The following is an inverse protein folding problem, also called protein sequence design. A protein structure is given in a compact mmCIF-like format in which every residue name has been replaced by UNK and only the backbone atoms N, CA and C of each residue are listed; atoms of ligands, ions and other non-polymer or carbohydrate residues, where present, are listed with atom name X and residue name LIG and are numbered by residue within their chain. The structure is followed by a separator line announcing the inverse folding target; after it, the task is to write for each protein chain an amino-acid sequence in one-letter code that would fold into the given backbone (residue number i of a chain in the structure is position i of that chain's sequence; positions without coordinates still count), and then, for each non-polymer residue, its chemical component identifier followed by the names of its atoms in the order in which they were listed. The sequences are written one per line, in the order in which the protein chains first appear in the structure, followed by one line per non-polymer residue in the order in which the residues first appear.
data_IF_799552455203
#
_entry.id   IF_799552455203
#
_cell.length_a   1.000
_cell.length_b   1.000
_cell.length_c   1.000
_cell.angle_alpha   90.00
_cell.angle_beta   90.00
_cell.angle_gamma   90.00
#
_symmetry.space_group_name_H-M   'P 1'
#
loop_
_entity.id
_entity.type
_entity.pdbx_description
1 polymer ?
#
# COMPACT_ATOMS: atom_id res chain seq x y z
N UNK A 1 20.74 0.10 15.75
CA UNK A 1 19.80 -0.21 15.06
C UNK A 1 19.56 1.14 14.06
N UNK A 2 19.06 1.05 12.76
CA UNK A 2 18.80 2.22 12.14
C UNK A 2 17.21 2.08 11.99
N UNK A 3 16.88 3.02 12.53
CA UNK A 3 15.11 2.87 12.30
C UNK A 3 14.56 3.50 10.47
N UNK A 4 13.62 3.27 10.19
CA UNK A 4 13.29 3.48 8.86
C UNK A 4 13.01 4.88 8.63
N UNK A 5 12.90 5.45 9.45
CA UNK A 5 12.11 7.01 9.92
C UNK A 5 13.41 8.17 9.20
N UNK A 6 14.62 7.06 10.15
CA UNK A 6 15.80 7.90 9.54
C UNK A 6 16.41 8.22 8.38
N UNK A 7 16.02 7.32 7.71
CA UNK A 7 16.42 6.96 6.49
C UNK A 7 15.76 8.81 5.41
N UNK A 8 17.20 9.15 4.34
CA UNK A 8 16.26 10.01 3.85
C UNK A 8 15.11 10.23 3.03
N UNK A 9 14.53 10.77 2.73
CA UNK A 9 13.62 11.85 2.07
C UNK A 9 14.13 11.38 0.19
N UNK A 10 13.54 10.63 -0.05
CA UNK A 10 13.28 11.14 -1.32
C UNK A 10 12.20 11.59 -2.77
N UNK A 11 12.43 11.82 -3.77
CA UNK A 11 11.63 12.17 -4.35
C UNK A 11 10.87 11.45 -4.77
N UNK A 12 9.20 11.73 -4.96
CA UNK A 12 7.94 11.26 -4.77
C UNK A 12 8.10 10.89 -6.64
N UNK A 13 7.62 9.37 -7.17
CA UNK A 13 6.62 9.54 -8.11
C UNK A 13 5.98 10.31 -8.22
N UNK A 14 5.20 10.37 -9.65
CA UNK A 14 4.01 11.54 -10.00
C UNK A 14 2.74 11.02 -8.98
N UNK A 15 2.60 9.69 -9.03
CA UNK A 15 1.61 8.58 -8.91
C UNK A 15 1.59 8.56 -7.31
N UNK A 16 2.39 8.97 -6.44
CA UNK A 16 2.96 8.43 -4.67
C UNK A 16 3.07 9.99 -4.04
N UNK A 17 2.83 11.24 -4.70
CA UNK A 17 2.58 12.61 -4.59
C UNK A 17 1.68 12.80 -3.12
N UNK A 18 0.30 11.60 -3.62
CA UNK A 18 -0.31 12.16 -2.31
C UNK A 18 -0.40 11.47 -0.84
N UNK A 19 1.17 10.50 -0.72
CA UNK A 19 1.12 9.95 0.24
C UNK A 19 2.28 10.57 1.17
N UNK A 20 2.55 11.83 1.04
CA UNK A 20 3.20 12.41 2.17
C UNK A 20 5.08 11.80 1.88
N UNK A 21 5.57 11.97 3.02
CA UNK A 21 7.23 11.79 2.56
C UNK A 21 7.90 10.46 2.26
N UNK A 22 7.89 10.10 1.13
CA UNK A 22 8.75 8.71 0.89
C UNK A 22 9.98 8.41 1.56
N UNK A 23 10.62 7.45 1.23
CA UNK A 23 11.86 7.26 1.50
C UNK A 23 12.48 5.80 0.95
N UNK A 24 13.93 6.06 0.40
CA UNK A 24 14.52 5.27 -0.04
C UNK A 24 14.99 3.88 0.62
N UNK A 25 14.11 2.42 0.68
CA UNK A 25 15.01 1.69 1.33
C UNK A 25 16.43 0.92 1.12
N UNK A 26 17.16 1.42 0.21
CA UNK A 26 18.15 1.00 0.11
C UNK A 26 19.01 1.90 -0.96
N UNK A 27 18.38 3.41 -1.04
CA UNK A 27 19.29 4.54 -1.85
C UNK A 27 19.37 4.38 -2.61
N UNK A 28 18.85 3.38 -3.82
CA UNK A 28 19.28 3.31 -5.31
C UNK A 28 17.67 3.63 -5.74
N UNK A 29 16.63 3.92 -4.95
CA UNK A 29 15.66 3.79 -5.54
C UNK A 29 14.69 3.23 -6.02
N UNK A 30 15.36 1.92 -6.02
CA UNK A 30 14.36 0.37 -6.65
C UNK A 30 13.24 0.24 -5.30
N UNK A 31 13.05 0.09 -4.34
CA UNK A 31 12.07 0.10 -3.23
C UNK A 31 11.68 1.48 -2.45
N UNK A 32 10.78 1.83 -2.66
CA UNK A 32 10.22 3.36 -1.66
C UNK A 32 8.97 2.82 -0.55
N UNK A 33 9.55 3.25 0.71
CA UNK A 33 8.37 3.63 1.85
C UNK A 33 7.84 4.42 1.98
N UNK A 34 6.55 4.31 1.52
CA UNK A 34 5.13 4.89 1.46
C UNK A 34 4.30 4.99 3.00
N UNK A 35 4.18 6.31 3.52
CA UNK A 35 3.35 6.68 4.48
C UNK A 35 1.74 5.84 4.34
N UNK A 36 1.48 5.36 5.28
CA UNK A 36 0.20 4.82 4.89
C UNK A 36 -0.72 4.63 6.40
N UNK A 37 -0.92 5.74 6.88
CA UNK A 37 -1.45 5.78 8.15
C UNK A 37 -2.78 5.05 8.55
N UNK A 38 -3.45 5.01 9.71
CA UNK A 38 -4.28 4.92 10.38
C UNK A 38 -4.43 3.56 11.06
N UNK A 39 -3.58 2.36 10.00
CA UNK A 39 -3.77 1.10 10.63
C UNK A 39 -3.53 0.66 11.74
N UNK A 40 -1.96 1.16 11.96
CA UNK A 40 -1.19 1.43 13.06
C UNK A 40 -0.60 2.85 13.16
N UNK A 41 0.11 3.54 14.20
CA UNK A 41 0.90 4.18 14.30
C UNK A 41 2.42 4.19 13.43
N UNK A 42 3.30 4.49 12.40
CA UNK A 42 3.87 3.88 11.27
C UNK A 42 3.79 3.09 10.74
N UNK A 43 2.43 2.95 10.17
CA UNK A 43 1.96 2.36 9.32
C UNK A 43 2.67 2.84 7.81
N UNK A 44 3.56 1.58 6.78
CA UNK A 44 4.26 2.03 5.49
C UNK A 44 3.27 0.94 4.65
N UNK A 45 3.66 1.34 3.41
CA UNK A 45 3.98 0.47 2.51
C UNK A 45 4.90 0.38 2.21
N UNK A 46 5.30 -0.71 0.80
CA UNK A 46 6.38 -0.54 -0.54
C UNK A 46 6.06 -0.08 -2.20
N UNK A 47 6.74 0.46 -2.63
CA UNK A 47 6.27 0.61 -3.88
C UNK A 47 7.86 0.10 -4.57
N UNK A 48 8.03 -0.64 -5.56
CA UNK A 48 8.93 -0.56 -6.58
C UNK A 48 8.46 -1.39 -7.84
N UNK A 49 9.37 -1.53 -8.81
CA UNK A 49 9.00 -2.01 -10.16
C UNK A 49 9.61 -3.74 -10.35
N UNK A 50 8.27 -4.20 -11.08
CA UNK A 50 8.90 -5.77 -10.90
C UNK A 50 9.10 -6.03 -12.73
N UNK A 51 9.31 -7.15 -13.28
CA UNK A 51 8.94 -7.66 -14.69
C UNK A 51 7.51 -7.09 -15.53
N UNK A 52 6.76 -6.81 -14.40
CA UNK A 52 5.50 -6.40 -15.17
C UNK A 52 4.77 -5.01 -14.79
N UNK A 53 6.03 -4.63 -14.35
CA UNK A 53 5.35 -2.79 -13.68
C UNK A 53 5.27 -2.64 -12.44
N UNK A 54 4.98 -1.12 -12.07
CA UNK A 54 4.69 -0.53 -10.97
C UNK A 54 4.08 -1.93 -10.16
N UNK A 55 4.75 -1.85 -8.84
CA UNK A 55 3.87 -2.72 -7.48
C UNK A 55 3.92 -1.57 -6.44
N UNK A 56 2.31 -2.07 -5.86
CA UNK A 56 2.00 -0.08 -4.48
C UNK A 56 2.33 -2.25 -3.44
N UNK A 57 2.88 -2.67 -2.46
CA UNK A 57 2.32 -3.29 -1.79
C UNK A 57 1.35 -2.49 -0.39
N UNK A 58 0.19 -2.60 -0.19
CA UNK A 58 -0.43 -1.55 0.78
C UNK A 58 -0.70 -1.96 2.10
N UNK A 59 0.05 -3.22 2.16
CA UNK A 59 -0.44 -3.95 3.58
C UNK A 59 -1.82 -4.12 4.09
N UNK A 60 -2.00 -3.27 5.33
CA UNK A 60 -3.13 -3.47 6.04
C UNK A 60 -4.05 -2.17 5.87
N UNK A 61 -3.68 -1.34 4.73
CA UNK A 61 -3.83 0.19 4.81
C UNK A 61 -4.90 0.13 4.17
N UNK A 62 -5.82 -1.04 3.44
CA UNK A 62 -7.23 -1.59 2.66
C UNK A 62 -6.96 -3.24 2.93
N UNK A 63 -8.43 -3.41 2.72
CA UNK A 63 -8.80 -5.08 3.07
C UNK A 63 -8.38 -5.89 2.18
N UNK A 64 -8.88 -5.37 0.79
CA UNK A 64 -8.87 -6.41 -0.66
C UNK A 64 -8.64 -4.88 -1.77
N UNK A 65 -8.22 -5.55 -3.03
CA UNK A 65 -8.46 -4.89 -3.85
C UNK A 65 -9.87 -4.46 -4.42
N UNK A 66 -10.83 -5.05 -3.97
CA UNK A 66 -12.09 -4.76 -4.26
C UNK A 66 -12.59 -3.42 -3.23
N UNK A 67 -12.09 -3.13 -1.81
CA UNK A 67 -11.98 -2.22 -0.92
C UNK A 67 -11.60 -1.21 -1.48
N UNK A 68 -10.18 -0.69 -2.33
CA UNK A 68 -9.87 -0.41 -2.69
C UNK A 68 -10.83 0.16 -4.39
N UNK A 69 -10.90 -0.57 -5.05
CA UNK A 69 -11.72 -0.27 -6.28
C UNK A 69 -12.95 0.22 -5.88
N UNK A 70 -13.87 -0.22 -4.76
CA UNK A 70 -14.90 0.55 -4.46
C UNK A 70 -15.18 1.55 -3.33
N UNK A 71 -13.58 1.80 -3.22
CA UNK A 71 -13.22 3.30 -2.07
C UNK A 71 -13.97 2.95 -0.53
N UNK A 72 -14.53 1.73 -0.36
CA UNK A 72 -15.38 1.17 0.77
C UNK A 72 -14.71 0.54 1.73
N UNK A 73 -14.81 1.09 3.22
CA UNK A 73 -13.84 0.71 3.76
C UNK A 73 -14.60 -1.35 4.14
N UNK A 74 -14.06 -1.74 5.35
CA UNK A 74 -14.27 -3.13 5.68
C UNK A 74 -15.49 -2.97 6.31
N UNK A 75 -16.24 -4.05 6.71
CA UNK A 75 -17.82 -3.97 7.81
C UNK A 75 -17.35 -3.08 9.35
N UNK A 76 -18.29 -2.08 10.04
CA UNK A 76 -17.84 -1.52 10.93
C UNK A 76 -17.02 -1.83 12.25
N UNK A 77 -17.79 -3.79 12.39
CA UNK A 77 -17.44 -4.29 12.85
C UNK A 77 -15.34 -5.03 13.40
N UNK A 78 -15.19 -4.69 12.17
CA UNK A 78 -13.62 -4.87 12.08
C UNK A 78 -12.55 -3.51 12.20
N UNK A 79 -13.55 -2.54 11.82
CA UNK A 79 -12.85 -1.05 11.50
C UNK A 79 -12.86 -0.59 13.04
N UNK A 80 -13.73 -1.37 14.17
CA UNK A 80 -14.22 -0.52 15.85
C UNK A 80 -12.68 -1.30 16.23
N UNK A 81 -11.87 -1.92 15.55
CA UNK A 81 -10.32 -2.62 16.12
C UNK A 81 -9.19 -1.89 15.52
N UNK A 82 -9.45 -1.12 14.61
CA UNK A 82 -8.43 0.10 14.19
C UNK A 82 -8.13 1.74 15.08
N UNK A 83 -6.99 1.73 15.48
CA UNK A 83 -7.10 3.08 16.45
C UNK A 83 -7.97 4.41 16.09
N UNK A 84 -7.52 4.50 14.87
CA UNK A 84 -7.66 5.63 13.80
C UNK A 84 -8.59 5.68 12.88
N UNK A 85 -9.62 5.10 12.97
CA UNK A 85 -10.60 5.35 11.90
C UNK A 85 -11.11 6.21 10.77
N UNK A 86 -10.50 7.50 11.43
CA UNK A 86 -10.58 8.74 10.39
C UNK A 86 -9.24 8.82 9.08
N UNK A 87 -7.99 8.68 9.87
CA UNK A 87 -6.91 8.76 8.92
C UNK A 87 -6.75 7.32 8.37
N UNK A 88 -7.60 6.17 8.51
CA UNK A 88 -7.77 4.70 7.82
C UNK A 88 -8.43 5.07 6.53
N UNK A 89 -9.42 5.73 7.00
CA UNK A 89 -10.31 5.94 5.88
C UNK A 89 -9.76 6.90 4.82
N UNK A 90 -8.63 7.90 5.17
CA UNK A 90 -8.18 9.34 4.32
C UNK A 90 -7.29 8.35 3.69
N UNK A 91 -6.67 7.57 4.34
CA UNK A 91 -5.45 6.98 3.56
C UNK A 91 -6.32 6.00 2.37
N UNK A 92 -7.29 4.95 2.32
CA UNK A 92 -8.10 4.20 1.67
C UNK A 92 -8.46 5.17 0.80
N UNK A 93 -9.55 6.27 1.04
CA UNK A 93 -9.83 7.53 -0.28
C UNK A 93 -8.76 8.18 -1.21
N UNK A 94 -7.51 7.44 -0.42
CA UNK A 94 -6.54 7.86 -1.65
C UNK A 94 -5.57 6.89 -2.25
N UNK A 95 -5.70 5.50 -1.54
CA UNK A 95 -5.53 4.45 -2.71
C UNK A 95 -6.31 4.53 -3.39
N UNK A 96 -7.95 4.15 -3.44
CA UNK A 96 -8.80 4.56 -4.06
C UNK A 96 -8.83 5.56 -5.71
N UNK A 97 -8.63 6.93 -4.98
CA UNK A 97 -8.09 7.93 -5.88
C UNK A 97 -7.19 7.53 -7.02
N UNK A 98 -5.91 6.78 -6.68
CA UNK A 98 -4.79 6.38 -7.22
C UNK A 98 -5.39 5.37 -8.29
N UNK A 99 -6.43 4.38 -7.75
CA UNK A 99 -6.33 3.37 -8.44
C UNK A 99 -7.48 3.81 -9.60
N UNK A 100 -8.06 4.55 -9.54
CA UNK A 100 -8.80 5.53 -10.59
C UNK A 100 -7.92 6.20 -11.68
N UNK A 101 -6.71 6.54 -10.96
CA UNK A 101 -6.20 7.76 -11.90
C UNK A 101 -4.66 6.81 -12.51
N UNK A 102 -4.59 5.32 -11.79
CA UNK A 102 -3.11 4.64 -12.69
C UNK A 102 -3.78 3.07 -12.42
N UNK A 103 -4.74 2.76 -13.28
CA UNK A 103 -5.61 1.18 -13.53
C UNK A 103 -4.43 0.17 -13.46
N UNK A 104 -3.33 0.76 -14.31
CA UNK A 104 -2.65 -0.33 -14.11
C UNK A 104 -1.11 -0.48 -13.33
N UNK A 105 -1.31 0.32 -12.03
CA UNK A 105 -0.77 0.18 -10.59
C UNK A 105 -1.09 -1.13 -9.88
N UNK A 106 -0.40 -1.76 -10.11
CA UNK A 106 -0.96 -3.53 -9.04
C UNK A 106 -0.75 -2.63 -7.70
N UNK A 107 -1.90 -2.49 -6.70
CA UNK A 107 -2.09 -2.42 -5.49
C UNK A 107 -2.58 -3.76 -4.78
N UNK A 108 -1.67 -4.44 -3.95
CA UNK A 108 -1.85 -5.61 -3.65
C UNK A 108 -1.77 -5.24 -1.47
N UNK A 109 -2.84 -5.69 -1.42
CA UNK A 109 -3.17 -5.78 0.09
C UNK A 109 -2.70 -7.24 0.91
N UNK A 110 -3.03 -7.35 2.13
CA UNK A 110 -2.63 -8.26 2.81
C UNK A 110 -3.58 -9.33 2.92
N UNK A 111 -4.73 -8.64 3.06
CA UNK A 111 -5.71 -10.33 3.20
C UNK A 111 -6.51 -9.96 2.00
N UNK A 112 -6.00 -9.73 0.61
CA UNK A 112 -6.81 -10.27 -0.72
C UNK A 112 -5.84 -11.55 -1.21
N UNK A 113 -7.18 -12.01 -1.39
CA UNK A 113 -6.84 -13.19 -2.22
C UNK A 113 -6.43 -13.44 -4.04
N UNK A 114 -6.60 -12.25 -4.29
CA UNK A 114 -6.55 -12.17 -5.98
C UNK A 114 -4.88 -12.14 -6.13
N UNK A 115 -4.02 -11.84 -4.90
CA UNK A 115 -2.86 -11.39 -5.37
C UNK A 115 -2.05 -13.34 -5.34
N UNK A 116 -2.78 -14.03 -4.67
CA UNK A 116 -1.95 -15.12 -3.90
C UNK A 116 -1.44 -16.19 -5.03
N UNK A 117 -0.16 -16.29 -5.23
CA UNK A 117 0.78 -17.23 -6.36
C UNK A 117 -0.24 -18.27 -6.57
N UNK A 118 -0.96 -18.70 -7.23
CA UNK A 118 -1.40 -20.28 -7.76
C UNK A 118 -0.41 -21.15 -7.63
N UNK A 119 -0.73 -21.98 -6.71
CA UNK A 119 0.01 -23.56 -6.11
C UNK A 119 0.25 -24.34 -7.76
N UNK A 120 1.62 -23.77 -7.83
CA UNK A 120 1.75 -24.95 -9.05
C UNK A 120 1.67 -26.43 -9.00
N UNK A 121 0.54 -27.00 -9.34
CA UNK A 121 0.74 -28.17 -9.49
C UNK A 121 1.96 -28.97 -10.07
N UNK A 122 3.01 -29.52 -9.60
CA UNK A 122 4.36 -29.97 -10.02
C UNK A 122 3.57 -31.07 -10.47
N UNK A 123 3.22 -31.56 -11.74
CA UNK A 123 3.05 -32.78 -12.63
C UNK A 123 4.08 -33.29 -12.95
N UNK A 124 4.76 -34.34 -12.67
CA UNK A 124 5.51 -34.89 -13.07
C UNK A 124 5.77 -35.63 -14.21
#
# INVERSE_FOLDING_TARGET
MHWFEALPACAAPAALRGFGTLRDLFGDGSVLLVPLPGHAPGHYGLWFEDAHGPVFLVADAAWSSAAIADGTPPPALVTHLLGEHRVYRDTLARLHALHLAEPALRMVPSHCRQWRPTATRADG
#
